data_IF_772437219584
#
_entry.id   IF_772437219584
#
_cell.length_a   1.000
_cell.length_b   1.000
_cell.length_c   1.000
_cell.angle_alpha   90.00
_cell.angle_beta   90.00
_cell.angle_gamma   90.00
#
_symmetry.space_group_name_H-M   'P 1'
#
loop_
_entity.id
_entity.type
_entity.pdbx_description
1 polymer ?
#
# COMPACT_ATOMS: atom_id res chain seq x y z
N UNK A 1 14.09 -21.29 -16.66
CA UNK A 1 14.14 -20.46 -15.80
C UNK A 1 12.50 -19.66 -15.27
N UNK A 2 11.99 -20.06 -14.21
CA UNK A 2 10.63 -19.58 -14.12
C UNK A 2 11.14 -18.32 -13.32
N UNK A 3 10.99 -16.93 -13.46
CA UNK A 3 11.35 -16.20 -12.87
C UNK A 3 10.17 -15.92 -11.88
N UNK A 4 10.40 -16.49 -10.56
CA UNK A 4 9.42 -16.17 -9.58
C UNK A 4 9.01 -15.19 -9.61
N UNK A 5 7.48 -14.53 -10.05
CA UNK A 5 6.68 -13.03 -9.86
C UNK A 5 7.28 -13.23 -8.42
N UNK A 6 7.99 -12.28 -8.23
CA UNK A 6 8.12 -12.04 -6.60
C UNK A 6 6.76 -10.71 -7.02
N UNK A 7 5.95 -11.81 -6.26
CA UNK A 7 4.75 -10.99 -5.62
C UNK A 7 5.50 -10.10 -4.44
N UNK A 8 5.94 -8.80 -4.49
CA UNK A 8 6.88 -8.48 -3.91
C UNK A 8 6.96 -8.89 -2.44
N UNK A 9 7.53 -9.16 -1.94
CA UNK A 9 8.58 -9.09 -0.64
C UNK A 9 8.86 -7.40 -0.46
N UNK A 10 7.87 -7.00 0.19
CA UNK A 10 8.28 -5.33 0.42
C UNK A 10 9.74 -5.87 0.71
N UNK A 11 10.02 -4.79 -0.06
CA UNK A 11 11.47 -4.03 -0.77
C UNK A 11 12.30 -4.46 0.62
N UNK A 12 12.94 -5.22 1.20
CA UNK A 12 14.05 -5.31 2.27
C UNK A 12 14.89 -4.09 2.37
N UNK A 13 14.45 -2.66 2.56
CA UNK A 13 15.10 -1.57 2.88
C UNK A 13 15.37 -1.92 4.06
N UNK A 14 16.58 -1.98 4.73
CA UNK A 14 16.73 -2.39 6.29
C UNK A 14 16.43 -0.62 7.30
N UNK A 15 16.07 0.27 6.56
CA UNK A 15 15.88 0.79 7.28
C UNK A 15 14.63 1.62 6.76
N UNK A 16 13.33 0.81 6.91
CA UNK A 16 11.75 1.26 6.62
C UNK A 16 11.16 0.87 7.88
N UNK A 17 10.95 1.69 8.47
CA UNK A 17 10.18 1.76 9.38
C UNK A 17 8.71 1.85 9.68
N UNK A 18 8.19 1.13 10.27
CA UNK A 18 6.46 0.74 10.63
C UNK A 18 5.90 1.68 9.88
N UNK A 19 5.75 2.83 10.00
CA UNK A 19 5.35 3.97 9.12
C UNK A 19 5.58 4.03 7.58
N UNK A 20 6.66 3.53 7.33
CA UNK A 20 6.84 3.83 5.90
C UNK A 20 6.45 2.50 5.70
N UNK A 21 6.22 0.92 5.89
CA UNK A 21 5.86 0.55 5.48
C UNK A 21 4.44 0.61 5.19
N UNK A 22 3.80 0.87 6.36
CA UNK A 22 2.55 0.90 6.29
C UNK A 22 2.03 1.98 5.59
N UNK A 23 2.54 3.09 4.73
CA UNK A 23 2.49 4.20 4.10
C UNK A 23 2.68 3.70 2.64
N UNK A 24 3.85 2.87 2.50
CA UNK A 24 3.72 2.25 1.18
C UNK A 24 2.54 1.15 0.86
N UNK A 25 2.43 0.69 1.60
CA UNK A 25 0.53 -0.29 1.76
C UNK A 25 -0.50 0.61 1.60
N UNK A 26 -0.38 1.66 1.81
CA UNK A 26 -1.74 2.59 2.12
C UNK A 26 -1.92 3.10 0.36
N UNK A 27 -0.70 3.75 0.01
CA UNK A 27 -0.47 4.43 -1.54
C UNK A 27 -0.80 2.97 -2.39
N UNK A 28 0.27 1.84 -2.31
CA UNK A 28 -0.51 0.90 -2.93
C UNK A 28 -1.96 0.48 -2.95
N UNK A 29 -2.60 0.26 -2.12
CA UNK A 29 -4.07 0.17 -2.30
C UNK A 29 -4.83 1.03 -2.62
N UNK A 30 -4.83 2.43 -2.54
CA UNK A 30 -4.69 3.51 -3.22
C UNK A 30 -4.92 3.38 -4.91
N UNK A 31 -3.71 2.93 -5.01
CA UNK A 31 -3.11 2.96 -6.66
C UNK A 31 -4.04 2.04 -7.16
N UNK A 32 -4.18 0.42 -7.01
CA UNK A 32 -4.95 -0.38 -7.49
C UNK A 32 -6.87 -0.38 -6.74
N UNK A 33 -7.09 0.30 -5.97
CA UNK A 33 -8.61 0.74 -5.76
C UNK A 33 -9.03 1.97 -6.89
N UNK A 34 -8.12 2.74 -6.99
CA UNK A 34 -8.83 3.55 -8.09
C UNK A 34 -9.28 2.96 -9.32
N UNK A 35 -8.06 2.12 -9.67
CA UNK A 35 -8.60 0.71 -11.14
C UNK A 35 -10.05 -0.21 -10.47
N UNK A 36 -10.02 -0.29 -9.68
CA UNK A 36 -10.75 -1.48 -9.40
C UNK A 36 -11.97 -1.07 -8.79
N UNK A 37 -12.48 0.26 -8.50
CA UNK A 37 -13.39 1.08 -8.67
C UNK A 37 -14.21 1.41 -10.08
N UNK A 38 -13.56 1.77 -11.17
CA UNK A 38 -13.37 1.76 -12.23
C UNK A 38 -14.07 0.67 -12.79
N UNK A 39 -14.42 -0.58 -12.07
CA UNK A 39 -14.19 -2.20 -12.96
C UNK A 39 -15.56 -2.39 -12.04
N UNK A 40 -17.04 -3.40 -12.62
CA UNK A 40 -17.87 -3.83 -12.15
C UNK A 40 -17.39 -5.34 -11.49
N UNK A 41 -15.76 -5.44 -11.36
CA UNK A 41 -15.08 -7.24 -10.77
C UNK A 41 -15.78 -7.21 -9.53
N UNK A 42 -15.74 -6.32 -8.98
CA UNK A 42 -16.18 -6.58 -7.37
C UNK A 42 -17.40 -6.06 -6.70
N UNK A 43 -17.89 -6.91 -6.11
CA UNK A 43 -19.15 -7.11 -5.38
C UNK A 43 -19.06 -5.87 -4.37
N UNK A 44 -20.17 -5.20 -4.04
CA UNK A 44 -20.13 -4.07 -2.81
C UNK A 44 -19.77 -4.82 -1.84
N UNK A 45 -19.71 -6.26 -1.24
CA UNK A 45 -19.64 -6.10 -0.08
C UNK A 45 -17.68 -6.28 0.13
N UNK A 46 -16.89 -6.70 -1.19
CA UNK A 46 -15.88 -6.93 -1.34
C UNK A 46 -15.06 -5.51 -1.61
N UNK A 47 -15.57 -4.49 -1.64
CA UNK A 47 -15.04 -2.86 -1.49
C UNK A 47 -15.21 -2.43 -0.40
N UNK A 48 -16.02 -3.18 0.50
CA UNK A 48 -16.33 -2.78 1.99
C UNK A 48 -14.89 -3.21 2.74
N UNK A 49 -14.46 -4.63 2.20
CA UNK A 49 -13.79 -5.05 2.72
C UNK A 49 -12.16 -4.80 2.57
N UNK A 50 -12.00 -4.54 1.09
CA UNK A 50 -11.24 -3.66 0.67
C UNK A 50 -10.92 -2.43 0.85
N UNK A 51 -12.07 -1.30 1.09
CA UNK A 51 -11.70 -0.42 2.13
C UNK A 51 -11.68 -0.49 3.38
N UNK A 52 -11.54 -1.04 4.33
CA UNK A 52 -11.56 -1.50 5.74
C UNK A 52 -9.83 -1.53 5.56
N UNK A 53 -9.47 -2.24 4.40
CA UNK A 53 -7.64 -3.21 4.26
C UNK A 53 -7.06 -1.63 4.14
N UNK A 54 -7.52 -0.99 3.46
CA UNK A 54 -7.50 0.29 3.36
C UNK A 54 -6.81 1.44 4.25
N UNK A 55 -7.59 1.49 5.19
CA UNK A 55 -8.02 1.97 6.25
C UNK A 55 -6.96 1.67 7.57
N UNK A 56 -6.90 0.32 7.46
CA UNK A 56 -5.94 -0.20 8.72
C UNK A 56 -4.48 0.44 8.43
N UNK A 57 -3.99 0.31 6.83
CA UNK A 57 -2.74 0.61 6.79
C UNK A 57 -2.27 2.15 7.03
N UNK A 58 -3.48 3.04 6.28
CA UNK A 58 -3.74 4.54 7.06
C UNK A 58 -3.80 5.08 7.82
N UNK A 59 -4.32 4.22 8.92
CA UNK A 59 -4.21 4.11 10.27
C UNK A 59 -2.54 4.41 10.97
N UNK A 60 -1.95 2.88 10.35
CA UNK A 60 -0.81 2.64 10.61
C UNK A 60 0.15 3.68 10.23
N UNK A 61 0.45 4.08 9.26
CA UNK A 61 0.93 5.12 8.73
C UNK A 61 1.17 6.54 9.44
N UNK A 62 0.19 6.86 10.26
CA UNK A 62 0.15 7.87 11.13
C UNK A 62 0.61 7.75 12.02
N UNK A 63 0.42 6.79 13.22
CA UNK A 63 0.40 6.08 14.76
C UNK A 63 2.15 6.97 14.64
N UNK A 64 1.68 7.71 15.93
CA UNK A 64 2.63 8.62 16.86
C UNK A 64 3.95 9.77 15.44
N UNK A 65 3.17 9.86 14.72
CA UNK A 65 3.72 10.97 14.01
C UNK A 65 3.02 12.33 13.93
N UNK A 66 3.59 13.32 13.52
CA UNK A 66 2.97 14.85 13.11
C UNK A 66 2.45 14.43 12.17
N UNK A 67 1.92 15.81 11.66
CA UNK A 67 1.19 15.98 10.18
C UNK A 67 2.32 15.92 9.46
N UNK A 68 3.44 16.81 9.49
CA UNK A 68 4.74 17.00 8.79
C UNK A 68 5.36 16.00 8.57
N UNK A 69 5.73 14.75 9.75
CA UNK A 69 6.38 13.58 9.43
C UNK A 69 5.45 12.89 9.04
N UNK A 70 4.11 12.32 8.48
CA UNK A 70 3.64 11.75 7.86
C UNK A 70 3.23 12.16 6.46
N UNK A 71 3.36 14.00 6.20
CA UNK A 71 3.47 14.13 5.09
C UNK A 71 4.71 14.03 4.34
N UNK A 72 5.76 13.86 4.83
CA UNK A 72 7.31 13.59 4.82
C UNK A 72 7.66 11.98 4.17
N UNK A 73 6.99 11.57 5.33
CA UNK A 73 7.23 9.71 4.66
C UNK A 73 6.62 9.34 3.70
N UNK A 74 4.94 10.51 3.43
CA UNK A 74 4.41 10.13 1.71
C UNK A 74 5.08 10.55 1.05
N UNK A 75 5.92 11.41 1.16
CA UNK A 75 6.87 12.18 0.08
C UNK A 75 7.95 10.69 -0.26
N UNK A 76 8.36 10.84 0.82
CA UNK A 76 9.61 10.23 0.63
C UNK A 76 9.42 8.41 -0.23
N UNK A 77 7.85 7.55 0.47
CA UNK A 77 7.48 6.79 -0.66
C UNK A 77 7.54 6.96 -1.93
N UNK A 78 6.75 8.25 -2.39
CA UNK A 78 6.41 8.71 -4.03
C UNK A 78 7.39 8.99 -4.42
N UNK A 79 8.61 9.48 -3.55
CA UNK A 79 9.97 9.55 -4.47
C UNK A 79 10.60 8.54 -4.55
N UNK A 80 10.18 7.56 -3.80
CA UNK A 80 10.99 5.90 -3.89
C UNK A 80 10.44 4.75 -5.38
N UNK A 81 8.80 5.08 -5.34
CA UNK A 81 7.87 4.62 -6.30
C UNK A 81 7.06 5.71 -7.14
N UNK A 82 7.68 6.15 -7.71
CA UNK A 82 7.02 7.96 -8.48
C UNK A 82 5.57 7.41 -9.19
N UNK A 83 6.03 6.02 -9.91
CA UNK A 83 4.81 5.98 -10.76
C UNK A 83 3.71 4.96 -10.09
N UNK A 84 2.49 5.41 -10.02
CA UNK A 84 1.27 4.36 -9.29
C UNK A 84 1.01 2.76 -9.59
N UNK A 85 1.78 2.99 -10.88
CA UNK A 85 1.95 1.35 -11.38
C UNK A 85 2.73 0.10 -10.65
N UNK A 86 3.90 1.04 -10.05
CA UNK A 86 4.93 0.59 -9.22
C UNK A 86 4.36 0.60 -8.22
N UNK A 87 3.86 0.98 -7.35
CA UNK A 87 2.96 1.11 -5.83
C UNK A 87 1.94 0.24 -5.73
N UNK A 88 1.18 0.15 -7.19
CA UNK A 88 0.26 -0.77 -6.96
C UNK A 88 0.77 -2.47 -6.64
N UNK A 89 2.17 -2.70 -7.50
CA UNK A 89 2.93 -4.33 -7.16
C UNK A 89 2.96 -4.39 -6.11
N UNK A 90 2.90 -3.71 -4.92
CA UNK A 90 2.86 -4.00 -3.77
C UNK A 90 1.68 -4.46 -2.95
N UNK A 91 0.40 -4.03 -3.33
CA UNK A 91 -1.00 -4.60 -3.31
C UNK A 91 -1.19 -5.74 -2.33
N UNK A 92 -1.22 -6.60 -3.43
CA UNK A 92 -1.33 -7.91 -2.94
C UNK A 92 -0.41 -8.33 -2.44
N UNK A 93 0.87 -7.99 -1.73
CA UNK A 93 1.69 -8.38 -0.60
C UNK A 93 1.16 -7.75 0.87
N UNK A 94 0.60 -6.39 0.83
CA UNK A 94 -0.44 -5.60 1.52
C UNK A 94 -1.58 -6.72 2.06
N UNK A 95 -2.24 -7.03 1.17
CA UNK A 95 -3.58 -7.54 1.38
C UNK A 95 -3.19 -8.91 2.32
N UNK A 96 -1.92 -9.86 1.48
CA UNK A 96 -1.46 -10.60 2.31
C UNK A 96 -1.27 -10.91 3.82
N UNK A 97 -0.34 -10.13 4.28
CA UNK A 97 -0.17 -9.64 5.70
C UNK A 97 -1.16 -9.10 6.30
N UNK A 98 -2.75 -8.97 5.73
CA UNK A 98 -3.85 -8.84 7.06
C UNK A 98 -4.36 -10.49 7.49
N UNK A 99 -4.18 -11.29 6.59
CA UNK A 99 -4.75 -12.57 6.89
C UNK A 99 -3.73 -13.95 7.19
#
# INVERSE_FOLDING_TARGET
>A
MAQALSIGRNVERADATPQYEAMLCNLALEAIGERLENTDLLTSEQIKVFEKAKAIYQNGAGVGLTTEEREKTRSDVEAAYPEAKDRARFAMGCLRDLV
#
